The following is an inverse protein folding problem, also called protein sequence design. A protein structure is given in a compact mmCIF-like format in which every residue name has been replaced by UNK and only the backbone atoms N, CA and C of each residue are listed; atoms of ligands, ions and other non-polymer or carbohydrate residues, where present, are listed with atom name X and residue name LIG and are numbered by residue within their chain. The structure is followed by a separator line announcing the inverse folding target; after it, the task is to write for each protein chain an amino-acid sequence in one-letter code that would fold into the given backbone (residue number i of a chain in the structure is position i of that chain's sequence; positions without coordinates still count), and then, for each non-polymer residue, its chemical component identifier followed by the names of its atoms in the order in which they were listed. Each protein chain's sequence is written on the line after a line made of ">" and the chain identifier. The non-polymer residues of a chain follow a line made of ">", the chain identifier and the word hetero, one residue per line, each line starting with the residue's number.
data_IF_324383832824
#
_entry.id   IF_324383832824
#
_cell.length_a   1.000
_cell.length_b   1.000
_cell.length_c   1.000
_cell.angle_alpha   90.00
_cell.angle_beta   90.00
_cell.angle_gamma   90.00
#
_symmetry.space_group_name_H-M   'P 1'
#
loop_
_entity.id
_entity.type
_entity.pdbx_description
1 polymer ?
#
# COMPACT_ATOMS: atom_id res chain seq x y z
N UNK A 1 -16.72 -13.75 13.37
CA UNK A 1 -16.22 -12.12 13.44
C UNK A 1 -16.36 -11.88 14.63
N UNK A 2 -15.64 -11.32 15.46
CA UNK A 2 -15.69 -11.00 16.94
C UNK A 2 -16.23 -9.18 16.95
N UNK A 3 -17.04 -8.58 17.74
CA UNK A 3 -17.28 -7.58 17.62
C UNK A 3 -16.16 -6.61 17.49
N UNK A 4 -14.99 -7.18 18.16
CA UNK A 4 -13.93 -6.56 18.17
C UNK A 4 -13.44 -5.66 17.12
N UNK A 5 -13.17 -6.68 15.99
CA UNK A 5 -13.33 -6.79 14.59
C UNK A 5 -13.41 -5.70 13.82
N UNK A 6 -14.85 -6.09 13.79
CA UNK A 6 -16.36 -4.53 13.44
C UNK A 6 -15.74 -3.78 13.91
N UNK A 7 -15.64 -3.59 15.13
CA UNK A 7 -15.61 -2.15 15.80
C UNK A 7 -13.84 -1.35 15.24
N UNK A 8 -13.39 -1.84 14.90
CA UNK A 8 -11.76 -1.57 14.86
C UNK A 8 -11.99 -1.14 13.09
N UNK A 9 -12.48 -1.98 12.37
CA UNK A 9 -13.04 -1.94 10.80
C UNK A 9 -14.24 -0.48 10.90
N UNK A 10 -14.87 -0.07 11.57
CA UNK A 10 -15.90 0.78 11.80
C UNK A 10 -14.84 2.00 11.90
N UNK A 11 -13.84 2.34 13.05
CA UNK A 11 -12.97 3.09 13.56
C UNK A 11 -12.54 3.80 12.27
N UNK A 12 -11.51 3.12 11.43
CA UNK A 12 -10.50 3.19 10.31
C UNK A 12 -11.57 3.73 9.28
N UNK A 13 -12.55 2.78 9.09
CA UNK A 13 -13.26 3.92 7.86
C UNK A 13 -14.01 5.19 8.43
N UNK A 14 -14.38 5.21 9.78
CA UNK A 14 -14.46 6.75 10.04
C UNK A 14 -13.46 7.77 10.14
N UNK A 15 -12.15 7.56 10.30
CA UNK A 15 -10.85 8.13 10.27
C UNK A 15 -10.34 8.43 8.89
N UNK A 16 -10.87 7.15 7.89
CA UNK A 16 -9.88 7.40 6.33
C UNK A 16 -11.07 8.47 5.93
N UNK A 17 -12.16 8.66 6.11
CA UNK A 17 -13.56 9.48 5.64
C UNK A 17 -13.23 10.90 6.04
N UNK A 18 -12.36 11.05 6.99
CA UNK A 18 -11.90 12.28 7.84
C UNK A 18 -10.37 12.66 7.43
N UNK A 19 -10.03 12.28 6.80
CA UNK A 19 -8.44 12.48 6.07
C UNK A 19 -8.44 13.34 4.37
N UNK A 20 -7.54 14.47 5.15
CA UNK A 20 -7.26 15.48 3.99
C UNK A 20 -6.28 15.08 3.25
N UNK A 21 -6.16 14.66 1.78
CA UNK A 21 -4.99 14.87 1.10
C UNK A 21 -4.67 13.57 1.00
N UNK A 22 -4.39 13.09 -0.30
CA UNK A 22 -3.83 11.87 -0.48
C UNK A 22 -2.83 11.34 0.27
N UNK A 23 -1.59 12.11 0.41
CA UNK A 23 -0.24 11.60 1.52
C UNK A 23 -0.84 10.93 2.86
N UNK A 24 -1.77 11.38 3.22
CA UNK A 24 -2.03 11.46 4.56
C UNK A 24 -3.22 10.18 4.69
N UNK A 25 -4.06 9.62 3.25
CA UNK A 25 -4.76 8.47 3.57
C UNK A 25 -3.76 7.27 3.43
N UNK A 26 -2.71 7.68 2.33
CA UNK A 26 -1.87 6.49 2.22
C UNK A 26 -0.85 5.63 3.55
N UNK A 27 -0.47 6.99 4.15
CA UNK A 27 -0.30 6.83 5.60
C UNK A 27 -0.56 6.00 6.75
N UNK A 28 -2.30 6.44 6.30
CA UNK A 28 -2.83 5.63 7.60
C UNK A 28 -3.38 4.36 7.02
N UNK A 29 -3.58 3.84 6.20
CA UNK A 29 -3.91 2.65 5.10
C UNK A 29 -2.33 1.69 5.49
N UNK A 30 -1.12 2.54 5.43
CA UNK A 30 -0.07 1.71 6.33
C UNK A 30 -0.31 1.43 7.74
N UNK A 31 -0.39 2.32 8.39
CA UNK A 31 -0.45 2.24 9.72
C UNK A 31 -1.33 1.56 10.43
N UNK A 32 -2.57 1.74 9.51
CA UNK A 32 -3.56 0.93 10.37
C UNK A 32 -3.56 -1.03 9.54
N UNK A 33 -2.94 -1.11 8.55
CA UNK A 33 -2.73 -2.51 7.99
C UNK A 33 -1.12 -3.16 9.39
N UNK A 34 -0.14 -2.18 9.55
CA UNK A 34 0.58 -2.53 10.70
C UNK A 34 -0.23 -3.42 11.49
N UNK A 35 -0.81 -2.31 12.25
CA UNK A 35 -1.45 -2.46 13.54
C UNK A 35 -2.17 -3.34 13.68
N UNK A 36 -2.89 -3.68 13.01
CA UNK A 36 -4.32 -5.01 12.47
C UNK A 36 -3.34 -6.18 12.69
N UNK A 37 -2.35 -6.48 11.71
CA UNK A 37 -1.96 -7.35 11.53
C UNK A 37 -0.63 -7.71 12.36
N UNK A 38 0.03 -6.81 12.93
CA UNK A 38 0.47 -7.15 14.01
C UNK A 38 2.48 -7.66 12.88
N UNK A 39 2.09 -6.86 11.65
CA UNK A 39 3.22 -6.98 10.65
C UNK A 39 4.41 -6.39 10.82
N UNK A 40 5.63 -7.07 10.38
CA UNK A 40 6.97 -6.05 10.98
C UNK A 40 7.39 -5.58 9.68
N UNK A 41 6.86 -5.37 8.69
CA UNK A 41 6.84 -4.44 7.65
C UNK A 41 5.96 -4.17 6.63
N UNK A 42 5.63 -3.10 5.67
CA UNK A 42 4.61 -3.03 5.01
C UNK A 42 5.59 -2.03 3.76
N UNK A 43 5.01 -2.11 2.67
CA UNK A 43 5.88 -1.48 1.46
C UNK A 43 3.43 -1.23 0.20
N UNK A 44 3.60 0.34 0.60
CA UNK A 44 2.55 0.52 -0.39
C UNK A 44 3.04 0.91 -1.78
N UNK A 45 2.44 0.65 -2.68
CA UNK A 45 2.53 0.71 -4.43
C UNK A 45 1.65 1.84 -4.84
N UNK A 46 1.55 2.44 -5.39
CA UNK A 46 0.72 3.87 -6.13
C UNK A 46 0.96 3.56 -7.57
N UNK A 47 -0.18 3.23 -8.07
CA UNK A 47 -0.01 3.50 -9.85
C UNK A 47 -0.21 4.60 -10.43
N UNK A 48 0.65 5.40 -10.79
CA UNK A 48 1.36 6.73 -11.58
C UNK A 48 1.68 6.28 -12.82
N UNK A 49 0.59 6.62 -13.48
CA UNK A 49 0.61 5.99 -15.09
C UNK A 49 0.89 4.87 -15.93
N UNK A 50 1.40 4.49 -16.37
CA UNK A 50 1.96 2.66 -16.31
C UNK A 50 2.75 2.22 -15.38
N UNK A 51 3.15 2.92 -14.47
CA UNK A 51 3.97 2.42 -13.50
C UNK A 51 3.86 1.68 -12.22
N UNK A 52 4.00 1.29 -11.38
CA UNK A 52 3.85 0.61 -10.38
C UNK A 52 4.77 1.29 -9.11
N UNK A 53 5.10 2.81 -8.46
CA UNK A 53 5.83 3.63 -8.23
C UNK A 53 5.99 2.98 -6.38
N UNK A 54 6.61 2.51 -5.95
CA UNK A 54 7.18 2.68 -4.46
C UNK A 54 6.66 3.94 -3.73
N UNK A 55 6.17 3.80 -2.98
CA UNK A 55 5.24 5.38 -2.37
C UNK A 55 5.93 5.50 -0.78
N UNK A 56 5.39 4.62 -0.19
CA UNK A 56 5.66 4.27 1.42
C UNK A 56 6.51 3.08 1.71
N UNK A 57 7.45 2.89 2.41
CA UNK A 57 8.13 1.53 2.69
C UNK A 57 8.54 1.76 4.59
N UNK A 58 8.08 0.75 4.74
CA UNK A 58 8.26 0.08 6.74
C UNK A 58 8.68 -0.99 6.91
N UNK A 59 9.59 -0.84 7.46
CA UNK A 59 9.88 -2.36 8.84
C UNK A 59 10.52 -2.20 9.95
N UNK A 60 9.44 -2.64 10.90
CA UNK A 60 10.14 -1.90 12.42
C UNK A 60 11.31 -2.95 13.26
N UNK A 61 11.46 -3.91 13.06
CA UNK A 61 12.92 -4.59 13.24
C UNK A 61 14.02 -3.65 12.69
N UNK A 62 14.29 -3.65 11.31
CA UNK A 62 15.48 -2.48 10.41
C UNK A 62 15.03 -1.13 10.61
N UNK A 63 13.96 -0.50 11.58
CA UNK A 63 13.97 1.03 11.80
C UNK A 63 13.55 1.52 10.10
N UNK A 64 13.67 0.88 9.08
CA UNK A 64 13.37 1.56 7.94
C UNK A 64 11.87 2.46 7.91
N UNK A 65 11.73 3.61 7.79
CA UNK A 65 10.71 4.85 7.42
C UNK A 65 11.62 5.34 6.16
N UNK A 66 11.03 5.28 4.56
CA UNK A 66 11.20 5.51 3.70
C UNK A 66 9.69 6.07 3.41
N UNK A 67 9.51 7.24 2.65
CA UNK A 67 8.65 7.77 1.46
C UNK A 67 7.44 8.40 2.55
N UNK A 68 6.54 8.84 2.02
CA UNK A 68 5.36 9.29 2.52
C UNK A 68 5.35 10.59 3.44
N UNK A 69 5.05 10.96 4.48
CA UNK A 69 5.72 11.61 5.81
C UNK A 69 6.76 11.56 6.43
N UNK A 70 7.84 10.62 6.29
CA UNK A 70 8.75 10.70 7.12
C UNK A 70 9.88 11.46 6.49
N UNK A 71 9.60 12.10 5.66
CA UNK A 71 10.84 13.12 5.67
C UNK A 71 11.99 12.73 4.69
N UNK A 72 12.51 11.01 4.80
CA UNK A 72 13.32 10.54 4.18
C UNK A 72 12.93 9.79 3.14
N UNK A 73 13.60 10.25 1.78
CA UNK A 73 13.29 9.58 0.36
C UNK A 73 13.66 8.16 0.13
N UNK A 74 13.00 7.34 -0.90
CA UNK A 74 13.45 6.38 -1.42
C UNK A 74 14.92 5.91 -1.83
N UNK A 75 15.52 5.05 -1.62
CA UNK A 75 16.85 4.95 -2.33
C UNK A 75 16.77 4.10 -3.39
N UNK A 76 18.05 4.84 -4.41
CA UNK A 76 17.84 4.04 -5.71
C UNK A 76 17.77 2.45 -5.86
N UNK A 77 17.66 2.04 -5.20
CA UNK A 77 17.30 -0.19 -5.32
C UNK A 77 15.67 0.16 -5.46
N UNK A 78 14.66 1.08 -5.18
CA UNK A 78 13.08 1.30 -5.51
C UNK A 78 12.66 1.78 -6.78
N UNK A 79 13.06 0.55 -8.05
CA UNK A 79 12.85 1.11 -8.93
C UNK A 79 11.54 1.35 -9.90
N UNK A 80 10.61 2.19 -10.12
CA UNK A 80 8.93 2.35 -10.19
C UNK A 80 9.15 0.20 -10.98
N UNK A 81 8.26 -0.29 -11.18
CA UNK A 81 7.74 -1.03 -12.02
C UNK A 81 6.97 -1.10 -13.27
N UNK A 82 7.15 -0.95 -14.24
CA UNK A 82 6.05 -0.94 -15.29
C UNK A 82 4.97 -2.28 -15.22
N UNK A 83 3.68 -1.32 -15.13
CA UNK A 83 2.01 -2.42 -15.25
C UNK A 83 1.95 -3.51 -16.46
N UNK A 84 2.76 -2.78 -17.31
CA UNK A 84 2.92 -3.62 -18.65
C UNK A 84 4.29 -5.12 -19.02
N UNK A 85 4.71 -4.68 -17.51
CA UNK A 85 5.86 -5.39 -18.10
C UNK A 85 5.16 -7.52 -17.53
N UNK A 86 5.99 -8.43 -18.22
CA UNK A 86 5.20 -9.58 -17.98
C UNK A 86 5.94 -9.46 -16.67
N UNK A 87 4.71 -10.38 -16.00
CA UNK A 87 4.51 -10.29 -14.62
C UNK A 87 5.68 -11.15 -13.87
N UNK A 88 6.19 -12.00 -14.67
CA UNK A 88 7.65 -12.57 -14.52
C UNK A 88 8.02 -13.25 -12.85
N UNK A 89 6.19 -13.57 -12.56
CA UNK A 89 6.39 -14.09 -11.14
C UNK A 89 6.09 -13.05 -10.05
N UNK A 90 6.46 -11.97 -10.17
CA UNK A 90 6.22 -11.13 -9.03
C UNK A 90 4.96 -10.88 -8.41
N UNK A 91 4.72 -11.12 -7.51
CA UNK A 91 3.27 -10.88 -6.57
C UNK A 91 2.36 -9.73 -7.00
N UNK A 92 3.37 -8.68 -7.14
CA UNK A 92 2.45 -7.69 -7.40
C UNK A 92 2.15 -7.07 -8.08
N UNK A 93 2.44 -7.44 -9.12
CA UNK A 93 2.25 -7.48 -11.25
C UNK A 93 0.75 -8.42 -10.88
N UNK A 94 0.88 -10.01 -10.30
CA UNK A 94 -0.04 -10.55 -10.47
C UNK A 94 -0.83 -10.01 -10.01
N UNK A 95 -0.73 -9.60 -8.54
CA UNK A 95 -2.45 -9.33 -7.92
C UNK A 95 -2.68 -7.73 -8.60
N UNK A 96 -1.91 -7.04 -8.81
CA UNK A 96 -2.82 -5.73 -9.44
C UNK A 96 -3.57 -6.41 -10.90
N UNK A 97 -2.58 -7.06 -11.86
CA UNK A 97 -3.53 -7.60 -12.54
C UNK A 97 -4.55 -8.66 -12.94
N UNK A 98 -4.52 -9.61 -11.98
CA UNK A 98 -5.61 -10.86 -11.55
C UNK A 98 -7.08 -10.02 -10.50
N UNK A 99 -6.37 -9.00 -9.88
CA UNK A 99 -7.53 -8.71 -8.57
C UNK A 99 -7.78 -9.50 -7.50
N UNK A 100 -6.95 -10.59 -7.29
CA UNK A 100 -6.29 -11.66 -6.23
C UNK A 100 -5.64 -11.11 -5.52
N UNK A 101 -5.99 -10.98 -4.16
CA UNK A 101 -5.11 -11.19 -2.88
C UNK A 101 -3.83 -12.37 -2.89
N UNK A 102 -2.79 -12.46 -2.60
CA UNK A 102 -2.20 -13.18 -2.75
C UNK A 102 -1.49 -13.28 -1.08
N UNK A 103 -1.75 -14.67 -0.53
CA UNK A 103 -1.67 -14.58 1.05
C UNK A 103 -0.59 -15.92 0.79
N UNK A 104 1.14 -15.60 0.76
CA UNK A 104 2.34 -16.14 1.26
C UNK A 104 2.91 -16.69 2.51
N UNK A 105 2.60 -18.18 2.77
CA UNK A 105 2.93 -18.51 4.21
C UNK A 105 4.86 -17.97 4.38
N UNK A 106 4.85 -18.88 3.31
CA UNK A 106 6.25 -18.87 3.19
C UNK A 106 7.22 -18.31 1.88
N UNK A 107 7.81 -17.16 1.87
CA UNK A 107 8.51 -16.69 0.40
C UNK A 107 9.55 -17.70 -0.44
N UNK A 108 10.28 -18.19 0.92
CA UNK A 108 10.96 -18.98 0.12
C UNK A 108 10.90 -20.48 -0.15
N UNK A 109 9.59 -20.81 -0.58
CA UNK A 109 8.48 -21.57 -0.31
C UNK A 109 7.53 -21.48 -1.59
N UNK A 110 8.04 -20.98 -1.94
CA UNK A 110 6.93 -20.12 -3.07
C UNK A 110 7.11 -20.25 -4.52
N UNK A 111 5.93 -20.37 -5.57
CA UNK A 111 6.70 -20.06 -6.87
C UNK A 111 6.25 -18.70 -7.44
N UNK A 112 6.41 -17.76 -6.78
CA UNK A 112 6.46 -16.62 -7.17
C UNK A 112 7.93 -15.92 -7.41
N UNK A 113 8.26 -15.30 -8.12
CA UNK A 113 9.63 -14.83 -7.85
C UNK A 113 9.93 -13.59 -6.65
N UNK A 114 10.73 -13.91 -5.87
CA UNK A 114 11.47 -12.99 -4.87
C UNK A 114 12.77 -13.03 -4.56
N UNK A 115 13.33 -12.80 -5.75
CA UNK A 115 14.85 -12.88 -5.99
C UNK A 115 15.48 -11.31 -5.55
N UNK A 116 14.34 -10.25 -6.05
CA UNK A 116 14.80 -9.26 -5.23
C UNK A 116 14.55 -9.01 -3.80
N UNK A 117 13.58 -9.96 -3.12
CA UNK A 117 13.60 -9.55 -1.75
C UNK A 117 14.74 -10.62 -0.60
N UNK A 118 15.17 -11.95 -1.59
CA UNK A 118 16.37 -12.53 -1.03
C UNK A 118 17.85 -11.96 -0.91
N UNK A 119 17.77 -11.17 -1.99
CA UNK A 119 19.25 -10.09 -2.09
C UNK A 119 18.67 -9.11 -1.29
N UNK A 120 17.85 -8.49 -0.38
CA UNK A 120 17.82 -7.72 0.10
C UNK A 120 18.01 -8.05 1.96
N UNK A 121 16.97 -8.97 1.81
CA UNK A 121 17.14 -10.32 3.06
C UNK A 121 18.69 -10.25 3.36
N UNK A 122 19.29 -10.98 2.25
CA UNK A 122 20.99 -11.42 2.82
C UNK A 122 21.95 -10.01 3.01
N UNK A 123 21.63 -8.63 2.23
CA UNK A 123 22.56 -7.84 3.00
C UNK A 123 21.84 -6.80 4.40
N UNK A 124 20.78 -7.40 4.62
CA UNK A 124 20.03 -6.73 6.09
C UNK A 124 19.75 -7.58 7.10
N UNK A 125 20.34 -9.00 6.69
CA UNK A 125 20.42 -10.08 7.56
C UNK A 125 19.15 -10.25 7.99
N UNK A 126 18.30 -10.52 7.28
CA UNK A 126 16.63 -9.96 7.50
C UNK A 126 16.14 -10.86 6.88
N UNK A 127 15.02 -12.07 7.09
CA UNK A 127 14.06 -12.74 6.86
C UNK A 127 12.61 -12.27 6.42
N UNK A 128 12.53 -12.29 5.15
CA UNK A 128 11.01 -11.96 5.00
C UNK A 128 10.49 -13.02 4.49
N UNK A 129 9.51 -13.83 5.34
CA UNK A 129 8.81 -15.07 4.97
C UNK A 129 7.69 -15.28 4.70
N UNK A 130 6.78 -14.26 5.61
CA UNK A 130 5.43 -14.18 5.58
C UNK A 130 4.85 -12.98 4.76
N UNK A 131 4.40 -13.38 3.48
CA UNK A 131 3.43 -11.86 3.17
C UNK A 131 2.35 -12.07 2.56
N UNK A 132 1.36 -10.88 2.82
CA UNK A 132 0.64 -10.24 1.76
C UNK A 132 -0.05 -9.32 1.39
N UNK A 133 -0.13 -9.50 -0.20
CA UNK A 133 -0.16 -8.79 -0.82
C UNK A 133 -1.90 -8.74 -1.58
N UNK A 134 -2.59 -7.08 -1.34
CA UNK A 134 -3.62 -6.86 -1.85
C UNK A 134 -3.76 -5.60 -2.47
N UNK A 135 -4.62 -5.81 -3.60
CA UNK A 135 -4.22 -4.72 -4.53
C UNK A 135 -5.82 -3.39 -3.66
N UNK A 136 -5.30 -2.39 -4.34
CA UNK A 136 -5.92 -1.14 -4.01
C UNK A 136 -6.64 -0.69 -5.51
N UNK A 137 -8.15 -0.93 -5.58
CA UNK A 137 -8.80 -0.68 -6.55
C UNK A 137 -9.50 0.81 -6.38
N UNK A 138 -10.33 1.35 -7.53
CA UNK A 138 -11.28 2.39 -7.35
C UNK A 138 -12.62 1.66 -7.60
N UNK A 139 -14.07 2.29 -7.46
CA UNK A 139 -15.13 1.97 -7.68
C UNK A 139 -15.41 1.41 -9.22
N UNK A 140 -14.65 1.61 -10.17
CA UNK A 140 -14.83 1.49 -11.54
C UNK A 140 -13.66 0.06 -11.41
N UNK A 141 -12.98 -0.53 -10.84
CA UNK A 141 -11.84 -1.60 -10.81
C UNK A 141 -10.76 -1.22 -11.42
N UNK A 142 -10.53 -0.19 -11.72
CA UNK A 142 -8.89 0.74 -12.12
C UNK A 142 -8.17 0.51 -10.82
N UNK A 143 -6.77 0.06 -11.00
CA UNK A 143 -6.44 -0.20 -9.85
C UNK A 143 -5.62 1.04 -9.50
N UNK A 144 -5.30 1.41 -7.99
CA UNK A 144 -5.09 2.31 -7.54
C UNK A 144 -3.11 2.24 -6.96
N UNK A 145 -3.32 0.92 -6.39
CA UNK A 145 -2.04 0.78 -5.88
C UNK A 145 -2.18 -0.68 -5.26
N UNK A 146 -1.11 -1.52 -4.27
CA UNK A 146 -1.18 -2.57 -4.11
C UNK A 146 -0.28 -2.15 -2.58
N UNK A 147 -0.59 -2.57 -1.26
CA UNK A 147 -0.44 -2.64 0.25
C UNK A 147 0.12 -4.49 0.08
N UNK A 148 1.63 -4.03 0.39
CA UNK A 148 2.17 -5.59 0.65
C UNK A 148 2.43 -5.26 1.84
N UNK A 149 2.13 -6.55 3.23
CA UNK A 149 2.43 -6.87 4.01
C UNK A 149 4.16 -7.96 4.10
N UNK A 150 4.34 -7.91 5.50
CA UNK A 150 5.74 -8.47 5.25
C UNK A 150 5.66 -9.56 7.24
N UNK A 151 6.07 -10.18 7.48
CA UNK A 151 5.89 -10.95 8.76
C UNK A 151 5.17 -11.18 9.65
N UNK A 152 4.23 -11.30 9.48
CA UNK A 152 2.80 -11.48 10.23
C UNK A 152 3.46 -12.04 11.94
N UNK A 153 3.73 -10.98 13.16
CA UNK A 153 4.19 -11.65 14.24
C UNK A 153 3.28 -12.00 15.07
N UNK A 154 3.64 -13.02 15.89
CA UNK A 154 2.65 -13.51 16.87
C UNK A 154 2.82 -13.19 18.43
N UNK A 155 1.48 -12.21 18.82
CA UNK A 155 2.27 -11.13 19.39
C UNK A 155 2.36 -11.92 21.43
N UNK A 156 2.76 -13.05 21.34
CA UNK A 156 2.73 -13.97 22.36
C UNK A 156 3.93 -14.47 22.05
N UNK A 157 4.39 -14.84 21.27
CA UNK A 157 5.57 -15.75 21.22
C UNK A 157 6.54 -14.91 20.59
N UNK A 158 6.41 -13.96 19.53
CA UNK A 158 7.05 -13.06 18.94
C UNK A 158 7.42 -13.95 18.03
N UNK A 159 7.22 -14.68 17.28
CA UNK A 159 7.65 -15.45 16.15
C UNK A 159 7.00 -14.84 15.19
N UNK A 160 7.59 -15.16 13.78
CA UNK A 160 6.64 -14.66 12.06
C UNK A 160 5.97 -16.10 11.91
N UNK A 161 4.82 -15.83 11.35
CA UNK A 161 3.72 -16.53 11.57
C UNK A 161 3.35 -16.22 10.21
N UNK A 162 2.57 -16.96 8.99
CA UNK A 162 1.76 -16.32 8.18
C UNK A 162 0.15 -15.52 8.73
N UNK A 163 -0.02 -14.90 7.77
CA UNK A 163 -1.24 -14.21 7.86
C UNK A 163 -2.54 -15.21 8.15
N UNK A 164 -3.18 -14.87 9.05
CA UNK A 164 -4.38 -15.86 9.14
C UNK A 164 -5.48 -14.78 7.90
N UNK A 165 -6.72 -15.87 7.97
CA UNK A 165 -7.65 -15.24 7.06
C UNK A 165 -8.82 -14.25 7.38
N UNK A 166 -8.41 -14.24 8.75
CA UNK A 166 -9.20 -12.91 9.72
C UNK A 166 -8.08 -11.34 9.00
N UNK A 167 -6.98 -12.05 9.04
CA UNK A 167 -6.06 -10.16 8.65
C UNK A 167 -5.89 -10.32 7.50
N UNK A 168 -6.10 -11.02 6.76
CA UNK A 168 -6.20 -11.12 4.99
C UNK A 168 -7.70 -10.51 5.04
N UNK A 169 -8.74 -10.49 5.75
CA UNK A 169 -9.88 -10.32 5.21
C UNK A 169 -9.83 -8.64 5.51
N UNK A 170 -9.58 -8.37 6.50
CA UNK A 170 -9.20 -6.94 7.21
C UNK A 170 -8.62 -6.00 6.27
N UNK A 171 -7.59 -6.72 6.20
CA UNK A 171 -6.55 -6.04 4.57
C UNK A 171 -7.05 -5.68 3.78
N UNK A 172 -7.96 -6.52 2.58
CA UNK A 172 -8.73 -6.28 2.10
C UNK A 172 -9.90 -5.26 1.94
N UNK A 173 -10.24 -5.17 3.32
CA UNK A 173 -11.23 -4.31 3.61
C UNK A 173 -11.14 -2.57 3.39
N UNK A 174 -9.37 -2.85 4.46
CA UNK A 174 -8.55 -1.52 4.16
C UNK A 174 -8.15 -1.07 3.14
N UNK A 175 -7.70 -2.21 2.34
CA UNK A 175 -7.23 -1.70 0.97
C UNK A 175 -8.09 -1.12 -0.03
N UNK A 176 -9.59 -1.58 -0.11
CA UNK A 176 -10.96 -1.28 -0.72
C UNK A 176 -11.20 -0.05 -0.42
N UNK A 177 -11.44 0.34 1.41
CA UNK A 177 -11.67 1.56 1.68
C UNK A 177 -10.72 2.73 1.44
N UNK A 178 -9.43 2.60 1.05
CA UNK A 178 -8.23 3.05 1.14
C UNK A 178 -7.99 3.74 -0.54
N UNK A 179 -8.42 2.85 -1.27
CA UNK A 179 -8.51 2.93 -2.70
C UNK A 179 -9.50 3.74 -3.47
N UNK A 180 -10.98 3.89 -2.61
CA UNK A 180 -12.24 4.87 -2.86
C UNK A 180 -11.81 6.11 -2.33
N UNK A 181 -11.58 6.19 -1.33
CA UNK A 181 -10.82 7.52 -0.91
C UNK A 181 -9.29 8.01 -1.35
N UNK A 182 -8.67 7.42 -1.60
CA UNK A 182 -7.31 8.13 -2.99
C UNK A 182 -8.36 8.68 -3.90
N UNK A 183 -8.87 7.87 -4.82
CA UNK A 183 -9.33 8.21 -6.40
C UNK A 183 -10.38 9.63 -5.74
N UNK A 184 -11.10 9.65 -4.51
CA UNK A 184 -11.73 10.93 -4.01
C UNK A 184 -10.68 12.41 -3.90
N UNK A 185 -9.52 11.82 -3.39
CA UNK A 185 -8.47 12.59 -2.70
C UNK A 185 -8.00 13.26 -4.52
N UNK A 186 -7.36 12.31 -5.15
CA UNK A 186 -6.87 12.74 -6.40
C UNK A 186 -7.92 13.76 -7.21
N UNK A 187 -9.00 13.64 -7.28
CA UNK A 187 -10.19 14.35 -8.19
C UNK A 187 -10.46 15.46 -7.53
N UNK A 188 -10.47 15.67 -6.52
CA UNK A 188 -10.48 16.79 -5.56
C UNK A 188 -8.97 17.83 -5.93
N UNK A 189 -7.95 17.26 -5.79
CA UNK A 189 -7.17 17.99 -6.17
C UNK A 189 -6.98 18.42 -7.51
N UNK A 190 -6.89 17.60 -8.60
CA UNK A 190 -7.12 18.03 -9.79
C UNK A 190 -8.04 18.87 -10.26
N UNK A 191 -9.81 18.78 -9.60
CA UNK A 191 -10.51 19.70 -9.59
C UNK A 191 -10.02 21.18 -9.13
N UNK A 192 -9.12 21.16 -8.14
CA UNK A 192 -9.15 22.25 -7.87
C UNK A 192 -7.85 22.90 -8.47
N UNK A 193 -7.08 22.15 -9.13
CA UNK A 193 -5.80 22.82 -9.94
C UNK A 193 -6.78 23.47 -10.91
N UNK A 194 -7.93 22.76 -11.96
CA UNK A 194 -8.23 22.95 -13.22
C UNK A 194 -9.23 24.87 -12.47
N UNK A 195 -9.95 24.46 -11.48
CA UNK A 195 -10.66 26.26 -10.81
C UNK A 195 -9.36 26.91 -11.19
N UNK A 196 -8.01 26.93 -10.44
CA UNK A 196 -7.23 27.52 -10.02
C UNK A 196 -6.49 28.53 -11.49
N UNK A 197 -6.51 26.98 -12.30
CA UNK A 197 -5.82 27.21 -13.65
C UNK A 197 -6.78 28.33 -14.55
N UNK A 198 -8.29 28.34 -14.14
CA UNK A 198 -9.70 28.89 -14.59
C UNK A 198 -9.69 30.57 -14.32
N UNK A 199 -9.33 30.63 -13.30
CA UNK A 199 -9.47 31.65 -12.37
C UNK A 199 -8.52 32.79 -12.93
N UNK A 200 -7.28 31.93 -13.18
CA UNK A 200 -5.73 32.58 -13.41
C UNK A 200 -6.17 33.08 -15.20
N UNK A 201 -6.67 32.67 -15.71
CA UNK A 201 -7.26 32.80 -17.13
C UNK A 201 -8.13 33.96 -16.96
N UNK A 202 -9.09 33.92 -15.98
CA UNK A 202 -10.24 35.05 -15.70
C UNK A 202 -9.54 36.26 -15.86
N UNK A 203 -8.65 36.22 -14.64
CA UNK A 203 -7.76 37.66 -14.00
C UNK A 203 -6.62 38.76 -15.44
N UNK A 204 -5.58 37.36 -16.13
CA UNK A 204 -5.83 37.45 -17.27
C UNK A 204 -6.31 38.66 -18.43
N UNK A 205 -7.92 38.00 -18.62
CA UNK A 205 -8.19 38.35 -19.66
C UNK A 205 -8.92 39.60 -19.25
N UNK A 206 -9.42 40.25 -17.59
CA UNK A 206 -10.21 41.29 -17.28
C UNK A 206 -8.36 42.61 -17.53
N UNK A 207 -7.38 41.85 -16.82
CA UNK A 207 -6.43 42.89 -17.13
C UNK A 207 -5.85 43.30 -18.49
N UNK A 208 -6.67 43.04 -19.44
CA UNK A 208 -5.74 43.42 -21.03
C UNK A 208 -6.94 44.17 -21.85
#
# INVERSE_FOLDING_TARGET
>A
MSIDVLDSLVQVARSLASVDGEQAVLEMVVDEALRLTNADGATLYVVKEDLLQFEIVRNQSLDIRFGGNSGTTLPSGFAPIPLHAEDAGRVVLHVIKSGQTANIADAYNSDFDFSGTYAMDKRMEYRSQSFLTVGMFNRELEPIGVLQLINAIDPETNIVQPFSPVQEALVEALAGMGGAVMKNAILHTELSALLDAFMKLIAEAVDA
#
